data_IF_718183789435
#
_entry.id   IF_718183789435
#
_cell.length_a   1.000
_cell.length_b   1.000
_cell.length_c   1.000
_cell.angle_alpha   90.00
_cell.angle_beta   90.00
_cell.angle_gamma   90.00
#
_symmetry.space_group_name_H-M   'P 1'
#
loop_
_entity.id
_entity.type
_entity.pdbx_description
1 polymer ?
#
# COMPACT_ATOMS: atom_id res chain seq x y z
N UNK A 1 14.42 13.48 -32.33
CA UNK A 1 14.51 12.40 -30.63
C UNK A 1 13.49 13.13 -29.66
N UNK A 2 12.09 12.85 -29.90
CA UNK A 2 11.23 13.55 -28.84
C UNK A 2 11.35 12.28 -27.76
N UNK A 3 12.07 12.98 -26.50
CA UNK A 3 12.56 12.05 -25.29
C UNK A 3 11.00 11.93 -24.83
N UNK A 4 10.15 10.78 -25.11
CA UNK A 4 9.26 11.22 -23.66
C UNK A 4 9.31 10.71 -22.39
N UNK A 5 10.08 12.26 -21.79
CA UNK A 5 10.04 12.47 -20.29
C UNK A 5 8.67 11.63 -19.29
N UNK A 6 7.86 11.86 -19.84
CA UNK A 6 6.53 11.26 -19.18
C UNK A 6 6.89 9.85 -18.40
N UNK A 7 7.24 8.91 -19.00
CA UNK A 7 7.24 7.31 -18.74
C UNK A 7 8.30 7.08 -17.53
N UNK A 8 9.50 7.89 -17.01
CA UNK A 8 10.67 7.69 -16.11
C UNK A 8 9.71 9.09 -14.77
N UNK A 9 9.38 9.99 -15.11
CA UNK A 9 8.98 10.80 -13.64
C UNK A 9 7.73 9.76 -12.93
N UNK A 10 6.97 9.52 -13.90
CA UNK A 10 5.80 8.50 -13.10
C UNK A 10 6.09 7.33 -12.40
N UNK A 11 6.85 6.58 -13.39
CA UNK A 11 7.49 6.24 -12.57
C UNK A 11 8.65 5.35 -11.31
N UNK A 12 9.13 6.82 -11.70
CA UNK A 12 10.42 7.39 -10.46
C UNK A 12 9.50 7.49 -9.27
N UNK A 13 8.19 8.57 -9.11
CA UNK A 13 7.21 8.81 -8.58
C UNK A 13 6.84 7.46 -7.76
N UNK A 14 6.38 6.12 -8.23
CA UNK A 14 6.17 5.36 -7.73
C UNK A 14 7.02 4.78 -6.73
N UNK A 15 8.38 4.53 -7.47
CA UNK A 15 9.37 3.55 -6.39
C UNK A 15 9.47 4.33 -5.47
N UNK A 16 9.87 6.03 -5.27
CA UNK A 16 9.94 7.02 -4.26
C UNK A 16 8.81 7.00 -3.23
N UNK A 17 7.76 6.78 -3.63
CA UNK A 17 6.13 6.36 -3.36
C UNK A 17 6.34 4.97 -2.39
N UNK A 18 6.59 4.11 -2.79
CA UNK A 18 6.64 2.44 -2.60
C UNK A 18 7.85 2.72 -1.66
N UNK A 19 8.89 3.07 -1.64
CA UNK A 19 10.17 3.25 -0.41
C UNK A 19 9.47 4.01 1.02
N UNK A 20 8.92 4.85 0.91
CA UNK A 20 8.29 5.99 1.63
C UNK A 20 7.26 4.97 2.28
N UNK A 21 6.71 4.40 1.45
CA UNK A 21 5.32 3.36 2.37
C UNK A 21 5.79 2.68 3.04
N UNK A 22 6.71 1.73 2.58
CA UNK A 22 6.63 0.45 3.24
C UNK A 22 8.12 0.96 4.47
N UNK A 23 8.77 2.41 4.52
CA UNK A 23 9.69 2.69 5.62
C UNK A 23 8.32 2.99 6.91
N UNK A 24 7.42 3.64 6.54
CA UNK A 24 6.34 3.92 7.59
C UNK A 24 5.39 2.50 7.64
N UNK A 25 5.07 1.54 7.03
CA UNK A 25 4.35 0.32 7.54
C UNK A 25 5.50 -0.39 8.40
N UNK A 26 6.57 -0.38 8.31
CA UNK A 26 7.68 -0.74 9.41
C UNK A 26 8.29 -0.01 10.51
N UNK A 27 7.91 1.36 10.67
CA UNK A 27 7.78 2.22 11.87
C UNK A 27 6.44 2.26 12.88
N UNK A 28 5.43 1.53 11.28
CA UNK A 28 3.95 1.24 12.45
C UNK A 28 4.09 0.18 12.89
N UNK A 29 4.29 -1.06 12.48
CA UNK A 29 4.71 -2.53 13.01
C UNK A 29 5.67 -1.97 14.11
N UNK A 30 6.88 -1.54 14.17
CA UNK A 30 7.55 -1.46 15.34
C UNK A 30 6.46 -0.98 16.83
N UNK A 31 5.93 0.10 16.59
CA UNK A 31 5.42 1.05 16.92
C UNK A 31 4.15 -0.25 17.83
N UNK A 32 3.34 -0.81 16.96
CA UNK A 32 2.14 -1.72 17.37
C UNK A 32 2.36 -2.98 18.19
N UNK A 33 4.04 -3.34 17.98
CA UNK A 33 5.27 -3.91 18.90
C UNK A 33 5.03 -3.63 20.17
N UNK A 34 5.30 -2.13 20.26
CA UNK A 34 5.29 -1.60 21.50
C UNK A 34 4.76 -1.61 22.26
N UNK A 35 2.86 -1.90 21.63
CA UNK A 35 2.06 -1.69 22.73
C UNK A 35 1.30 -3.21 22.47
N UNK A 36 2.48 -4.28 22.59
CA UNK A 36 1.70 -5.65 22.80
C UNK A 36 0.53 -5.78 21.23
N UNK A 37 0.91 -5.11 20.43
CA UNK A 37 -0.18 -5.95 19.14
C UNK A 37 0.73 -6.42 18.02
N UNK A 38 0.20 -7.67 17.89
CA UNK A 38 1.23 -8.22 16.27
C UNK A 38 0.19 -8.38 15.65
N UNK A 39 -0.12 -7.57 14.51
CA UNK A 39 -1.00 -7.42 13.51
C UNK A 39 -0.11 -6.90 12.02
N UNK A 40 -1.10 -7.34 10.72
CA UNK A 40 -0.48 -6.79 9.83
C UNK A 40 -0.57 -5.56 9.03
N UNK A 41 0.60 -4.79 8.82
CA UNK A 41 0.26 -3.28 8.26
C UNK A 41 -0.30 -3.27 6.97
N UNK A 42 -1.09 -2.56 6.22
CA UNK A 42 -1.27 -2.36 4.74
C UNK A 42 -1.10 -0.91 4.65
N UNK A 43 -0.82 -0.66 3.31
CA UNK A 43 -0.12 0.49 2.94
C UNK A 43 -0.59 0.88 1.36
N UNK A 44 -0.67 2.10 0.99
CA UNK A 44 -0.93 2.20 -0.61
C UNK A 44 -0.03 3.53 -1.00
N UNK A 45 0.07 3.20 -2.10
CA UNK A 45 0.49 4.40 -3.08
C UNK A 45 -0.11 4.74 -4.07
N UNK A 46 -0.01 6.24 -4.53
CA UNK A 46 -1.07 6.55 -5.49
C UNK A 46 -0.58 7.86 -5.97
N UNK A 47 -0.68 8.17 -7.50
CA UNK A 47 -0.37 9.32 -7.33
C UNK A 47 -1.63 10.00 -8.62
N UNK A 48 -2.67 9.51 -8.24
CA UNK A 48 -4.28 9.71 -8.36
C UNK A 48 -4.89 9.00 -9.74
N UNK A 49 -3.32 8.45 -10.26
CA UNK A 49 -3.73 7.71 -11.99
C UNK A 49 -3.71 6.26 -11.34
N UNK A 50 -2.84 6.04 -10.96
CA UNK A 50 -2.51 4.52 -10.71
C UNK A 50 -2.29 4.35 -9.24
N UNK A 51 -2.50 3.14 -8.64
CA UNK A 51 -2.95 2.55 -7.39
C UNK A 51 -2.10 1.21 -7.07
N UNK A 52 -1.39 1.18 -6.13
CA UNK A 52 -0.42 -0.14 -5.67
C UNK A 52 -1.07 -0.34 -3.98
N UNK A 53 -1.22 -1.63 -4.08
CA UNK A 53 -1.34 -1.96 -2.69
C UNK A 53 -0.73 -2.71 -2.07
N UNK A 54 -0.43 -2.57 -0.27
CA UNK A 54 0.80 -3.38 0.46
C UNK A 54 0.75 -4.14 1.62
N UNK A 55 0.86 -5.13 1.66
CA UNK A 55 0.37 -5.65 3.10
C UNK A 55 1.97 -6.36 3.31
N UNK A 56 2.14 -5.60 4.56
CA UNK A 56 3.24 -6.15 5.86
C UNK A 56 2.81 -7.18 6.79
N UNK A 57 2.92 -7.88 6.33
CA UNK A 57 2.37 -9.66 7.36
C UNK A 57 2.89 -9.15 8.70
N UNK A 58 2.16 -9.90 9.72
CA UNK A 58 2.98 -9.58 11.29
C UNK A 58 4.04 -10.37 11.60
N UNK A 59 4.50 -11.57 10.65
CA UNK A 59 5.69 -11.98 10.34
C UNK A 59 6.88 -11.55 9.62
N UNK A 60 6.73 -10.47 8.73
CA UNK A 60 7.87 -9.51 8.58
C UNK A 60 7.82 -9.61 6.92
N UNK A 61 7.11 -10.14 6.22
CA UNK A 61 6.68 -10.27 4.92
C UNK A 61 6.22 -9.66 3.95
N UNK A 62 6.47 -8.90 3.17
CA UNK A 62 6.10 -7.61 1.93
C UNK A 62 5.32 -8.39 0.81
N UNK A 63 4.25 -7.95 0.78
CA UNK A 63 3.66 -8.41 -0.81
C UNK A 63 2.99 -7.32 -1.41
N UNK A 64 2.76 -7.30 -2.24
CA UNK A 64 2.39 -5.98 -3.18
C UNK A 64 1.33 -6.69 -3.97
N UNK A 65 0.17 -5.61 -4.68
CA UNK A 65 -0.37 -5.73 -5.69
C UNK A 65 0.12 -6.00 -7.23
N UNK A 66 -0.50 -5.62 -8.40
CA UNK A 66 -0.11 -5.02 -9.83
C UNK A 66 -0.51 -3.67 -9.41
N UNK A 67 -0.37 -2.89 -10.43
CA UNK A 67 -0.82 -1.44 -10.14
C UNK A 67 -2.17 -1.24 -11.51
N UNK A 68 -3.28 -1.00 -10.36
CA UNK A 68 -4.50 -0.46 -10.98
C UNK A 68 -4.89 1.33 -11.38
N UNK A 69 -5.24 0.99 -12.40
CA UNK A 69 -5.46 2.27 -12.94
C UNK A 69 -6.94 2.74 -12.68
N UNK A 70 -7.13 3.76 -12.29
CA UNK A 70 -8.58 4.81 -12.51
C UNK A 70 -9.60 4.51 -13.74
N UNK A 71 -8.90 4.46 -14.62
CA UNK A 71 -9.61 3.89 -15.94
C UNK A 71 -10.73 3.25 -15.61
N UNK A 72 -10.22 1.80 -14.47
CA UNK A 72 -11.20 0.73 -13.84
C UNK A 72 -11.92 0.55 -12.70
N UNK A 73 -12.59 2.12 -12.68
CA UNK A 73 -13.01 2.62 -11.30
C UNK A 73 -13.91 1.17 -10.46
N UNK A 74 -14.37 1.04 -11.12
CA UNK A 74 -15.40 -0.32 -10.81
C UNK A 74 -14.42 -1.42 -9.98
N UNK A 75 -13.38 -1.52 -10.31
CA UNK A 75 -12.21 -2.77 -9.86
C UNK A 75 -11.58 -1.97 -8.66
N UNK A 76 -11.19 -0.37 -8.95
CA UNK A 76 -10.47 0.02 -7.63
C UNK A 76 -11.49 0.35 -6.25
N UNK A 77 -12.60 1.19 -6.99
CA UNK A 77 -13.63 0.94 -5.82
C UNK A 77 -13.51 -0.34 -4.94
N UNK A 78 -13.96 -1.46 -5.61
CA UNK A 78 -13.82 -2.68 -5.12
C UNK A 78 -12.46 -3.40 -4.17
N UNK A 79 -11.70 -2.50 -4.80
CA UNK A 79 -10.26 -3.00 -4.10
C UNK A 79 -10.55 -2.41 -2.32
N UNK A 80 -10.30 -0.72 -3.16
CA UNK A 80 -10.58 -0.06 -2.05
C UNK A 80 -11.82 -0.19 -0.54
N UNK A 81 -12.90 -0.79 -0.81
CA UNK A 81 -13.54 -1.44 0.00
C UNK A 81 -13.15 -2.76 0.45
N UNK A 82 -12.58 -3.48 -0.03
CA UNK A 82 -11.36 -4.65 0.29
C UNK A 82 -10.86 -4.50 1.13
N UNK A 83 -10.09 -3.56 0.88
CA UNK A 83 -8.45 -3.44 1.61
C UNK A 83 -8.95 -2.69 2.98
N UNK A 84 -9.77 -1.31 3.14
CA UNK A 84 -10.48 -1.34 4.49
C UNK A 84 -10.63 -2.05 5.43
N UNK A 85 -12.12 -2.71 4.72
CA UNK A 85 -12.36 -4.03 5.28
C UNK A 85 -10.69 -5.14 5.62
N UNK A 86 -10.43 -5.02 5.26
CA UNK A 86 -8.81 -6.22 5.51
C UNK A 86 -8.11 -5.17 6.89
N UNK A 87 -8.31 -3.97 7.16
CA UNK A 87 -8.00 -3.32 7.98
C UNK A 87 -8.90 -3.09 9.48
N UNK A 88 -10.11 -3.14 8.71
CA UNK A 88 -10.92 -2.84 10.22
C UNK A 88 -11.12 -4.43 10.53
N UNK A 89 -11.12 -5.08 9.83
CA UNK A 89 -11.26 -7.21 10.54
C UNK A 89 -9.48 -7.01 11.45
N UNK A 90 -8.50 -6.52 11.20
CA UNK A 90 -7.09 -6.61 11.77
C UNK A 90 -7.22 -5.63 13.12
N UNK A 91 -7.73 -4.62 13.30
CA UNK A 91 -8.07 -3.84 14.29
C UNK A 91 -8.73 -4.80 15.43
N UNK A 92 -9.42 -5.49 14.87
CA UNK A 92 -10.67 -6.10 15.96
C UNK A 92 -10.24 -8.10 16.34
N UNK A 93 -9.35 -8.36 15.26
CA UNK A 93 -8.98 -9.62 15.43
C UNK A 93 -7.82 -9.85 17.00
N UNK A 94 -7.51 -8.32 17.13
CA UNK A 94 -6.35 -8.48 18.15
C UNK A 94 -6.45 -8.77 19.61
N UNK A 95 -7.76 -9.66 19.60
CA UNK A 95 -8.26 -9.46 21.17
C UNK A 95 -8.21 -11.19 21.37
#
# INVERSE_FOLDING_TARGET
MTHDSSGSAEKDDFEQGAAQCLVEMHACQWVNRQMERDMDIYGIVTNGEGWKFYQLASQGEVSESLLYGIGEMSILLGLLRMFFGLCDRNLHSSV
#
